data_IF_909550919440
#
_entry.id   IF_909550919440
#
_cell.length_a   1.000
_cell.length_b   1.000
_cell.length_c   1.000
_cell.angle_alpha   90.00
_cell.angle_beta   90.00
_cell.angle_gamma   90.00
#
_symmetry.space_group_name_H-M   'P 1'
#
loop_
_entity.id
_entity.type
_entity.pdbx_description
1 polymer ?
#
# COMPACT_ATOMS: atom_id res chain seq x y z
N UNK A 1 17.39 -30.25 11.38
CA UNK A 1 18.21 -30.43 9.88
C UNK A 1 18.52 -29.44 10.45
N UNK A 2 19.65 -29.33 8.70
CA UNK A 2 20.68 -28.27 8.40
C UNK A 2 19.56 -27.16 7.36
N UNK A 3 19.43 -26.01 7.42
CA UNK A 3 18.63 -25.45 6.80
C UNK A 3 19.18 -23.66 6.24
N UNK A 4 18.88 -23.84 5.27
CA UNK A 4 19.97 -22.46 4.61
C UNK A 4 18.26 -21.42 4.42
N UNK A 5 18.23 -20.00 4.53
CA UNK A 5 17.71 -19.37 4.14
C UNK A 5 18.45 -18.07 3.40
N UNK A 6 17.94 -17.87 2.49
CA UNK A 6 18.53 -16.58 1.44
C UNK A 6 17.56 -15.64 1.25
N UNK A 7 18.14 -14.35 1.87
CA UNK A 7 17.43 -12.90 2.47
C UNK A 7 17.26 -12.99 3.78
N UNK A 8 17.31 -11.68 4.49
CA UNK A 8 16.86 -11.16 5.35
C UNK A 8 15.47 -10.56 5.59
N UNK A 9 14.92 -10.56 4.67
CA UNK A 9 13.48 -9.67 4.47
C UNK A 9 12.32 -10.22 5.46
N UNK A 10 11.52 -9.56 5.82
CA UNK A 10 10.34 -10.30 6.81
C UNK A 10 10.25 -11.67 6.73
N UNK A 11 9.75 -11.93 5.19
CA UNK A 11 9.53 -13.14 5.49
C UNK A 11 10.54 -14.04 5.68
N UNK A 12 12.09 -14.30 5.61
CA UNK A 12 13.41 -15.48 5.72
C UNK A 12 13.36 -14.76 7.45
N UNK A 13 13.05 -13.80 8.14
CA UNK A 13 13.40 -13.85 9.42
C UNK A 13 12.46 -14.15 9.82
N UNK A 14 11.12 -13.74 9.33
CA UNK A 14 9.62 -14.79 10.11
C UNK A 14 10.28 -15.98 10.04
N UNK A 15 10.20 -16.42 9.20
CA UNK A 15 11.34 -18.08 8.66
C UNK A 15 12.04 -18.84 9.73
N UNK A 16 13.29 -18.07 9.46
CA UNK A 16 14.25 -18.07 11.02
C UNK A 16 13.90 -18.44 12.24
N UNK A 17 12.89 -17.53 12.94
CA UNK A 17 12.46 -17.30 13.71
C UNK A 17 11.95 -18.24 14.15
N UNK A 18 10.26 -18.82 13.19
CA UNK A 18 9.70 -20.43 13.52
C UNK A 18 10.20 -21.85 13.46
N UNK A 19 11.36 -21.35 12.65
CA UNK A 19 12.06 -22.80 12.79
C UNK A 19 13.68 -23.06 13.37
N UNK A 20 13.94 -22.08 13.82
CA UNK A 20 15.06 -22.14 14.55
C UNK A 20 15.31 -22.86 16.01
N UNK A 21 14.08 -22.90 16.64
CA UNK A 21 13.71 -23.91 17.97
C UNK A 21 14.00 -25.67 17.45
N UNK A 22 13.83 -26.02 16.37
CA UNK A 22 13.59 -27.22 15.60
C UNK A 22 15.35 -27.64 15.16
N UNK A 23 15.69 -26.85 14.40
CA UNK A 23 16.83 -27.07 13.41
C UNK A 23 17.84 -25.90 13.36
N UNK A 24 18.92 -26.34 12.71
CA UNK A 24 20.21 -25.84 12.96
C UNK A 24 19.54 -24.69 11.54
N UNK A 25 19.56 -22.60 11.83
CA UNK A 25 19.67 -21.85 10.71
C UNK A 25 20.79 -21.63 10.59
N UNK A 26 21.21 -21.67 9.61
CA UNK A 26 22.15 -20.54 8.37
C UNK A 26 20.85 -19.22 7.57
N UNK A 27 21.59 -18.20 8.19
CA UNK A 27 20.33 -17.03 7.18
C UNK A 27 21.59 -16.12 5.99
N UNK A 28 21.66 -16.39 4.73
CA UNK A 28 22.56 -15.17 4.31
C UNK A 28 21.93 -14.69 3.59
N UNK A 29 22.30 -13.00 3.79
CA UNK A 29 22.29 -11.81 3.16
C UNK A 29 23.47 -11.50 1.82
N UNK A 30 22.36 -10.50 1.46
CA UNK A 30 23.19 -9.86 0.27
C UNK A 30 23.66 -8.48 0.57
N UNK A 31 22.56 -7.93 1.39
CA UNK A 31 23.16 -6.39 1.97
C UNK A 31 23.85 -6.35 3.61
N UNK A 32 24.62 -5.37 3.42
CA UNK A 32 25.36 -5.57 4.55
C UNK A 32 24.47 -5.00 5.86
N UNK A 33 23.13 -4.99 5.80
CA UNK A 33 22.27 -4.93 7.00
C UNK A 33 20.96 -6.34 6.47
N UNK A 34 19.86 -6.51 7.81
CA UNK A 34 18.91 -7.22 7.75
C UNK A 34 18.09 -6.20 7.51
N UNK A 35 16.80 -7.38 7.07
CA UNK A 35 15.43 -6.62 6.79
C UNK A 35 14.65 -6.39 5.51
N UNK A 36 15.89 -5.64 4.34
CA UNK A 36 15.69 -5.71 3.09
C UNK A 36 14.25 -4.49 3.22
N UNK A 37 13.48 -4.51 2.67
CA UNK A 37 12.64 -3.41 2.71
C UNK A 37 11.89 -2.35 3.96
N UNK A 38 12.07 -3.32 5.07
CA UNK A 38 12.05 -2.71 6.17
C UNK A 38 13.59 -1.83 6.38
N UNK A 39 13.36 -0.67 6.60
CA UNK A 39 14.40 0.40 6.44
C UNK A 39 14.07 1.45 7.75
N UNK A 40 14.92 1.61 8.55
CA UNK A 40 15.25 2.39 9.59
C UNK A 40 16.34 3.24 9.69
N UNK A 41 16.16 4.29 9.01
CA UNK A 41 17.09 5.20 9.06
C UNK A 41 17.68 6.71 10.34
N UNK A 42 18.71 6.58 10.84
CA UNK A 42 18.65 7.95 12.02
C UNK A 42 18.92 8.64 11.38
N UNK A 43 17.76 10.15 11.64
CA UNK A 43 18.23 10.96 11.48
C UNK A 43 18.66 12.44 12.09
N UNK A 44 19.23 13.08 12.54
CA UNK A 44 19.93 13.94 13.34
C UNK A 44 19.54 15.72 12.84
N UNK A 45 19.02 15.93 14.11
CA UNK A 45 18.43 17.45 13.45
C UNK A 45 18.66 18.15 14.99
N UNK A 46 20.03 19.05 14.77
CA UNK A 46 20.74 19.76 16.51
C UNK A 46 20.62 18.29 17.53
N UNK A 47 20.30 18.22 18.37
CA UNK A 47 20.42 17.42 19.39
C UNK A 47 19.68 16.41 19.80
N UNK A 48 18.71 16.44 18.27
CA UNK A 48 17.70 15.45 18.80
C UNK A 48 18.06 14.57 17.34
N UNK A 49 17.85 12.81 17.72
CA UNK A 49 18.40 11.72 17.26
C UNK A 49 16.28 11.35 16.84
N UNK A 50 16.50 10.95 15.21
CA UNK A 50 14.74 10.14 15.35
C UNK A 50 15.37 9.25 14.04
N UNK A 51 14.34 7.63 14.54
CA UNK A 51 14.16 6.86 13.54
C UNK A 51 13.25 7.00 12.77
N UNK A 52 13.86 7.28 11.34
CA UNK A 52 12.46 7.28 10.02
C UNK A 52 12.92 6.03 9.38
N UNK A 53 11.46 5.54 8.99
CA UNK A 53 11.36 4.41 8.37
C UNK A 53 11.25 4.96 6.99
N UNK A 54 11.81 4.05 5.67
CA UNK A 54 12.08 4.93 4.22
C UNK A 54 11.82 3.86 3.59
N UNK A 55 11.06 2.41 3.85
CA UNK A 55 9.89 1.76 3.51
C UNK A 55 9.08 1.04 3.70
N UNK A 56 8.92 0.40 4.19
CA UNK A 56 7.53 -0.51 5.14
C UNK A 56 7.41 0.45 6.23
N UNK A 57 6.35 1.56 6.66
CA UNK A 57 5.87 2.34 7.41
C UNK A 57 4.92 2.15 8.09
N UNK A 58 3.89 1.60 7.44
CA UNK A 58 2.55 1.40 7.73
C UNK A 58 1.51 0.29 7.52
N UNK A 59 0.95 -0.09 8.52
CA UNK A 59 0.15 -1.20 8.55
C UNK A 59 -1.55 -1.48 8.82
N UNK A 60 -2.34 -2.61 9.12
CA UNK A 60 -3.51 -2.31 9.29
C UNK A 60 -3.86 -3.81 9.81
N UNK A 61 -5.29 -3.32 11.03
CA UNK A 61 -5.31 -5.07 11.06
C UNK A 61 -6.24 -6.05 10.11
N UNK A 62 -6.93 -5.40 9.29
CA UNK A 62 -7.57 -6.13 8.29
C UNK A 62 -6.43 -7.04 7.79
N UNK A 63 -5.44 -6.52 7.28
CA UNK A 63 -5.01 -7.07 6.13
C UNK A 63 -3.21 -7.79 6.47
N UNK A 64 -3.17 -7.48 7.65
CA UNK A 64 -1.58 -7.57 8.58
C UNK A 64 -1.73 -8.81 9.79
N UNK A 65 -2.41 -9.64 9.68
CA UNK A 65 -3.36 -10.23 11.18
C UNK A 65 -2.02 -11.00 11.25
N UNK A 66 -1.20 -11.25 10.93
CA UNK A 66 -0.09 -11.96 11.61
C UNK A 66 1.49 -11.56 11.82
N UNK A 67 1.43 -10.47 10.80
CA UNK A 67 2.39 -8.82 11.50
C UNK A 67 2.05 -8.53 12.97
N UNK A 68 0.73 -8.44 12.96
CA UNK A 68 0.37 -7.78 14.25
C UNK A 68 0.51 -8.91 15.44
N UNK A 69 0.33 -10.55 15.35
CA UNK A 69 0.56 -11.27 16.41
C UNK A 69 2.47 -11.49 16.49
N UNK A 70 3.10 -11.34 15.63
CA UNK A 70 4.44 -10.94 15.64
C UNK A 70 4.97 -10.00 16.08
N UNK A 71 4.09 -8.65 16.18
CA UNK A 71 4.56 -7.64 16.91
C UNK A 71 4.38 -7.63 18.25
N UNK A 72 3.08 -8.38 18.84
CA UNK A 72 2.74 -8.37 20.10
C UNK A 72 3.35 -9.61 20.55
N UNK A 73 3.98 -10.65 19.79
CA UNK A 73 5.55 -11.91 20.20
C UNK A 73 6.21 -11.17 20.63
N UNK A 74 6.86 -10.25 19.67
CA UNK A 74 7.52 -9.24 20.29
C UNK A 74 7.97 -7.82 21.30
N UNK A 75 6.58 -7.97 21.67
CA UNK A 75 6.36 -6.88 22.89
C UNK A 75 6.79 -5.67 21.66
N UNK A 76 6.35 -5.20 20.32
CA UNK A 76 6.66 -4.21 19.64
C UNK A 76 5.43 -3.31 19.55
N UNK A 77 5.08 -2.27 20.28
CA UNK A 77 4.19 -1.17 20.19
C UNK A 77 4.25 -0.35 19.29
N UNK A 78 2.99 -0.31 18.25
CA UNK A 78 2.69 0.43 17.13
C UNK A 78 1.64 1.75 17.80
N UNK A 79 1.46 2.61 17.17
CA UNK A 79 0.09 3.73 17.09
C UNK A 79 -0.62 3.83 16.00
N UNK A 80 -1.84 4.62 16.27
CA UNK A 80 -2.81 5.07 14.94
C UNK A 80 -2.18 6.36 14.03
N UNK A 81 -2.37 5.90 13.12
CA UNK A 81 -1.77 7.40 12.09
C UNK A 81 -3.03 7.32 10.94
N UNK A 82 -3.19 8.47 10.71
CA UNK A 82 -3.99 9.01 9.71
C UNK A 82 -3.48 8.81 8.24
N UNK A 83 -4.11 7.71 7.52
CA UNK A 83 -3.16 7.71 6.19
C UNK A 83 -4.48 8.54 5.23
N UNK A 84 -3.87 9.81 4.98
CA UNK A 84 -4.45 10.78 4.05
C UNK A 84 -3.90 10.91 3.07
N UNK A 85 -4.67 11.41 1.98
CA UNK A 85 -4.36 11.62 0.08
C UNK A 85 -4.71 12.53 -0.49
N UNK A 86 -3.55 13.36 -0.99
CA UNK A 86 -3.57 14.22 -1.69
C UNK A 86 -2.94 14.54 -2.86
N UNK A 87 -3.93 14.73 -4.17
CA UNK A 87 -3.16 15.44 -5.43
C UNK A 87 -2.92 16.39 -5.83
N UNK A 88 -1.59 16.88 -6.76
CA UNK A 88 -1.33 17.58 -6.73
C UNK A 88 -0.85 17.44 -8.44
N UNK A 89 -1.99 17.61 -9.65
CA UNK A 89 -1.38 17.61 -10.83
C UNK A 89 -1.04 18.84 -11.80
N UNK A 90 0.24 19.13 -11.55
CA UNK A 90 0.84 20.37 -12.40
C UNK A 90 0.77 20.54 -13.89
N UNK A 91 0.39 19.69 -14.60
CA UNK A 91 0.35 19.55 -15.83
C UNK A 91 -1.46 20.13 -15.82
N UNK A 92 -2.43 19.76 -15.25
CA UNK A 92 -4.15 20.45 -15.36
C UNK A 92 -3.83 21.28 -14.29
N UNK A 93 -3.07 21.86 -13.49
CA UNK A 93 -3.09 22.52 -11.80
C UNK A 93 -4.19 22.12 -11.00
N UNK A 94 -4.67 20.87 -11.13
CA UNK A 94 -5.63 20.23 -10.38
C UNK A 94 -5.27 20.03 -8.85
N UNK A 95 -5.52 20.62 -7.67
CA UNK A 95 -5.45 20.09 -6.46
C UNK A 95 -6.61 20.00 -6.10
N UNK A 96 -6.71 18.58 -4.92
CA UNK A 96 -7.49 18.50 -4.05
C UNK A 96 -6.90 17.29 -2.70
N UNK A 97 -7.91 17.05 -1.84
CA UNK A 97 -7.75 15.98 -0.89
C UNK A 97 -8.95 15.54 -0.59
N UNK A 98 -8.96 14.24 0.13
CA UNK A 98 -9.97 12.78 0.03
C UNK A 98 -9.97 13.36 1.74
N UNK A 99 -9.69 14.37 2.25
CA UNK A 99 -10.25 13.93 3.88
C UNK A 99 -10.88 15.02 4.43
N UNK A 100 -11.60 15.93 3.73
CA UNK A 100 -12.72 16.80 4.11
C UNK A 100 -12.96 17.59 2.50
N UNK A 101 -14.57 18.19 2.65
CA UNK A 101 -15.14 18.61 1.50
C UNK A 101 -14.32 20.12 0.91
N UNK A 102 -13.75 20.70 2.41
CA UNK A 102 -12.94 21.64 2.41
C UNK A 102 -11.70 21.47 1.53
N UNK A 103 -11.27 20.10 1.66
CA UNK A 103 -9.88 19.61 1.05
C UNK A 103 -10.15 19.31 0.02
N UNK A 104 -11.48 18.60 -0.70
CA UNK A 104 -11.75 18.26 -2.33
C UNK A 104 -12.33 19.25 -3.01
N UNK A 105 -12.68 20.57 -2.46
CA UNK A 105 -12.98 21.94 -2.98
C UNK A 105 -11.67 22.91 -2.44
N UNK A 106 -10.81 22.62 -2.20
CA UNK A 106 -9.50 23.70 -2.13
C UNK A 106 -9.37 24.55 -3.02
N UNK A 107 -9.48 24.15 -4.46
CA UNK A 107 -10.05 25.10 -5.61
C UNK A 107 -11.20 25.38 -5.58
N UNK A 108 -11.35 26.15 -5.39
CA UNK A 108 -13.32 26.53 -5.43
C UNK A 108 -14.05 26.47 -6.87
N UNK A 109 -13.06 26.95 -7.57
CA UNK A 109 -13.38 26.54 -9.17
C UNK A 109 -13.78 25.26 -9.87
N UNK A 110 -13.52 24.41 -9.06
CA UNK A 110 -13.66 22.79 -9.17
C UNK A 110 -15.21 22.43 -8.78
N UNK A 111 -15.80 23.47 -8.07
CA UNK A 111 -17.36 23.18 -7.88
C UNK A 111 -18.39 23.80 -9.23
N UNK A 112 -17.89 24.39 -10.32
CA UNK A 112 -18.43 24.42 -11.43
C UNK A 112 -17.99 23.87 -12.56
N UNK A 113 -16.85 22.68 -12.54
CA UNK A 113 -15.87 21.89 -13.44
C UNK A 113 -16.41 20.82 -13.44
N UNK A 114 -16.97 20.75 -14.62
CA UNK A 114 -17.84 19.29 -15.35
C UNK A 114 -16.82 18.20 -14.84
N UNK A 115 -15.68 18.15 -15.50
CA UNK A 115 -14.76 16.93 -15.38
C UNK A 115 -14.35 16.70 -14.23
N UNK A 116 -14.36 17.90 -13.05
CA UNK A 116 -13.89 17.17 -11.86
C UNK A 116 -15.40 16.36 -10.86
N UNK A 117 -16.48 17.06 -11.23
CA UNK A 117 -17.35 16.08 -10.49
C UNK A 117 -18.16 14.63 -11.62
N UNK A 118 -17.61 14.92 -12.75
CA UNK A 118 -17.09 13.22 -13.79
C UNK A 118 -16.42 12.53 -12.54
N UNK A 119 -14.59 13.05 -12.33
CA UNK A 119 -13.47 12.17 -11.75
C UNK A 119 -14.65 11.70 -10.46
N UNK A 120 -15.08 12.70 -9.43
CA UNK A 120 -15.80 12.10 -8.45
C UNK A 120 -16.95 11.20 -8.71
N UNK A 121 -17.54 11.63 -9.25
CA UNK A 121 -18.64 10.28 -9.60
C UNK A 121 -18.41 8.94 -9.97
N UNK A 122 -16.89 9.07 -10.94
CA UNK A 122 -16.29 7.62 -11.20
C UNK A 122 -15.03 7.24 -9.63
N UNK A 123 -15.18 7.86 -9.20
CA UNK A 123 -14.42 7.66 -7.92
C UNK A 123 -15.59 6.68 -6.80
N UNK A 124 -16.41 7.82 -6.26
CA UNK A 124 -17.81 6.53 -6.16
C UNK A 124 -18.26 5.10 -6.43
N UNK A 125 -18.25 5.65 -8.02
CA UNK A 125 -18.82 4.29 -8.86
C UNK A 125 -17.38 3.03 -8.50
N UNK A 126 -16.24 3.35 -8.75
CA UNK A 126 -15.44 2.37 -8.99
C UNK A 126 -15.56 1.78 -7.27
N UNK A 127 -15.61 2.79 -6.35
CA UNK A 127 -15.14 1.86 -4.95
C UNK A 127 -16.97 1.15 -4.31
N UNK A 128 -17.79 1.60 -5.18
CA UNK A 128 -18.90 0.83 -5.08
C UNK A 128 -18.70 -0.63 -6.13
N UNK A 129 -18.48 -0.50 -7.31
CA UNK A 129 -18.25 -1.59 -8.36
C UNK A 129 -17.20 -2.95 -8.30
N UNK A 130 -16.39 -2.27 -7.36
CA UNK A 130 -14.70 -3.15 -7.61
C UNK A 130 -15.11 -4.00 -6.05
N UNK A 131 -15.68 -4.06 -5.07
CA UNK A 131 -15.70 -5.75 -4.24
C UNK A 131 -17.01 -6.20 -4.73
N UNK A 132 -17.83 -6.25 -5.87
CA UNK A 132 -18.35 -7.48 -6.86
C UNK A 132 -17.90 -8.17 -7.89
N UNK A 133 -16.32 -6.95 -8.33
CA UNK A 133 -15.23 -7.31 -9.38
C UNK A 133 -14.51 -9.20 -8.22
N UNK A 134 -14.08 -8.59 -7.05
CA UNK A 134 -13.39 -9.27 -6.43
C UNK A 134 -13.76 -10.83 -5.65
N UNK A 135 -15.02 -10.29 -6.03
CA UNK A 135 -16.12 -11.52 -5.85
C UNK A 135 -16.38 -12.35 -6.64
N UNK A 136 -15.94 -12.05 -7.70
CA UNK A 136 -16.13 -13.30 -8.89
C UNK A 136 -15.13 -13.68 -9.80
N UNK A 137 -13.62 -12.97 -8.70
CA UNK A 137 -12.99 -13.86 -9.51
C UNK A 137 -11.91 -15.56 -9.29
N UNK A 138 -13.32 -16.06 -7.75
CA UNK A 138 -12.75 -16.33 -7.00
C UNK A 138 -11.78 -16.36 -5.84
N UNK A 139 -12.04 -17.28 -4.72
CA UNK A 139 -11.24 -17.03 -3.37
C UNK A 139 -10.14 -17.86 -3.71
N UNK A 140 -9.35 -18.20 -4.62
CA UNK A 140 -8.25 -19.40 -4.43
C UNK A 140 -6.91 -19.01 -4.38
N UNK A 141 -6.10 -18.49 -3.18
CA UNK A 141 -5.06 -18.49 -3.12
C UNK A 141 -4.39 -19.58 -3.53
N UNK A 142 -4.18 -20.25 -5.11
CA UNK A 142 -3.62 -21.13 -5.48
C UNK A 142 -3.33 -20.83 -7.11
N UNK A 143 -2.69 -20.36 -7.04
CA UNK A 143 -2.46 -19.34 -8.17
C UNK A 143 -1.19 -20.92 -8.81
N UNK A 144 -2.42 -21.95 -9.36
CA UNK A 144 -2.04 -22.82 -10.86
C UNK A 144 -3.12 -21.73 -11.71
N UNK A 145 -1.32 -21.61 -12.74
CA UNK A 145 -1.95 -20.59 -13.16
C UNK A 145 -2.78 -20.95 -14.72
N UNK A 146 -4.41 -20.44 -15.03
CA UNK A 146 -4.52 -20.23 -15.96
C UNK A 146 -5.92 -19.35 -15.72
N UNK A 147 -5.72 -17.91 -14.88
CA UNK A 147 -6.63 -17.02 -14.88
C UNK A 147 -6.75 -15.90 -16.04
N UNK A 148 -7.71 -15.58 -16.65
CA UNK A 148 -7.48 -14.86 -17.61
C UNK A 148 -8.12 -13.72 -16.94
N UNK A 149 -7.27 -13.17 -16.57
CA UNK A 149 -6.77 -11.78 -15.58
C UNK A 149 -7.61 -10.49 -16.27
N UNK A 150 -8.63 -10.01 -16.36
CA UNK A 150 -8.74 -8.85 -17.00
C UNK A 150 -7.56 -7.57 -16.76
N UNK A 151 -6.94 -7.05 -17.40
CA UNK A 151 -6.02 -6.31 -16.15
C UNK A 151 -7.05 -4.77 -16.02
N UNK A 152 -5.93 -3.93 -15.10
CA UNK A 152 -7.46 -3.36 -14.16
C UNK A 152 -7.43 -1.93 -15.60
N UNK A 153 -6.64 -1.71 -16.72
CA UNK A 153 -6.40 -0.98 -17.74
C UNK A 153 -7.74 -1.33 -18.68
N UNK A 154 -7.65 -2.44 -18.89
CA UNK A 154 -9.00 -3.20 -20.08
C UNK A 154 -10.57 -3.02 -19.03
N UNK A 155 -10.38 -3.31 -17.35
CA UNK A 155 -11.53 -3.35 -17.05
C UNK A 155 -12.04 -1.67 -16.82
N UNK A 156 -11.47 -0.54 -16.65
CA UNK A 156 -11.76 1.04 -16.60
C UNK A 156 -11.84 0.89 -18.19
N UNK A 157 -11.56 0.82 -19.16
CA UNK A 157 -11.74 1.19 -20.72
C UNK A 157 -13.23 0.72 -20.95
N UNK A 158 -13.51 -0.88 -21.20
CA UNK A 158 -14.96 -1.53 -20.58
C UNK A 158 -16.00 -0.97 -20.31
N UNK A 159 -15.82 -0.22 -18.83
CA UNK A 159 -16.35 0.34 -18.26
C UNK A 159 -16.69 1.87 -17.96
N UNK A 160 -16.41 2.47 -18.96
CA UNK A 160 -16.01 3.78 -19.47
C UNK A 160 -15.70 4.79 -18.44
N UNK A 161 -14.27 4.17 -17.58
CA UNK A 161 -14.34 5.30 -16.70
C UNK A 161 -13.31 6.34 -17.11
N UNK A 162 -13.78 7.62 -16.48
CA UNK A 162 -13.35 8.96 -17.28
C UNK A 162 -11.38 8.55 -17.18
N UNK A 163 -10.99 9.53 -17.76
CA UNK A 163 -9.18 10.08 -18.27
C UNK A 163 -8.82 10.54 -16.81
N UNK A 164 -9.89 11.59 -16.15
CA UNK A 164 -9.59 12.66 -15.05
C UNK A 164 -9.41 11.67 -13.77
N UNK A 165 -10.76 10.17 -13.61
CA UNK A 165 -10.78 9.64 -12.80
C UNK A 165 -8.71 8.32 -12.79
N UNK A 166 -8.99 8.08 -14.11
CA UNK A 166 -7.94 7.08 -13.98
C UNK A 166 -6.63 8.25 -13.57
N UNK A 167 -6.05 9.51 -14.29
CA UNK A 167 -5.39 9.71 -13.91
C UNK A 167 -4.55 10.47 -12.89
N UNK A 168 -6.31 11.12 -12.92
CA UNK A 168 -6.13 12.11 -11.73
C UNK A 168 -6.20 11.73 -10.28
N UNK A 169 -6.62 10.36 -9.91
CA UNK A 169 -6.99 9.69 -8.72
C UNK A 169 -6.20 8.61 -8.86
N UNK A 170 -6.66 7.55 -9.29
CA UNK A 170 -6.47 6.20 -9.22
C UNK A 170 -4.89 5.94 -9.83
N UNK A 171 -4.31 6.63 -10.84
CA UNK A 171 -2.98 6.11 -10.84
C UNK A 171 -2.89 7.23 -9.97
N UNK A 172 -2.65 7.97 -9.50
CA UNK A 172 -1.30 9.26 -8.37
C UNK A 172 -1.63 8.37 -6.94
N UNK A 173 -3.32 7.34 -6.61
CA UNK A 173 -3.72 6.65 -5.18
C UNK A 173 -2.16 5.33 -5.86
N UNK A 174 -2.66 4.85 -7.20
CA UNK A 174 -1.70 3.55 -7.05
C UNK A 174 -0.12 3.33 -6.72
N UNK A 175 0.29 4.74 -7.18
CA UNK A 175 1.49 4.88 -7.10
C UNK A 175 2.13 5.32 -5.93
N UNK A 176 1.39 5.67 -4.90
CA UNK A 176 1.18 6.76 -3.37
C UNK A 176 1.47 5.32 -2.52
N UNK A 177 1.27 3.83 -2.80
CA UNK A 177 1.18 3.33 -1.71
C UNK A 177 1.83 1.52 -2.16
#
# INVERSE_FOLDING_TARGET
MRIAIVGTGIAGLVAARRLHAEHEITVFEAADRLGGHTHTVEVRDGDATTAIDTGFIVFNARTYPGFLALLDELGVAYQPGPMSFSVRDEADGLEYNGTSLDGLFAQRRNLLRPRFWRMLRDILRFYREAPAVLARGGDDGDDDGDDDGETLGAYLERNRYSRAFVEQHLVPMGAAV
#
